data_IF_768732189007
#
_entry.id   IF_768732189007
#
_cell.length_a   1.000
_cell.length_b   1.000
_cell.length_c   1.000
_cell.angle_alpha   90.00
_cell.angle_beta   90.00
_cell.angle_gamma   90.00
#
_symmetry.space_group_name_H-M   'P 1'
#
loop_
_entity.id
_entity.type
_entity.pdbx_description
1 polymer ?
#
# COMPACT_ATOMS: atom_id res chain seq x y z
N UNK A 1 18.81 26.29 -48.80
CA UNK A 1 18.56 27.35 -47.51
C UNK A 1 17.74 26.39 -46.54
N UNK A 2 19.28 26.14 -45.60
CA UNK A 2 18.73 24.56 -44.72
C UNK A 2 17.89 25.32 -43.38
N UNK A 3 16.68 25.04 -43.30
CA UNK A 3 16.03 25.16 -42.24
C UNK A 3 16.57 24.14 -40.74
N UNK A 4 17.27 24.68 -39.90
CA UNK A 4 17.55 23.92 -38.67
C UNK A 4 15.91 23.94 -38.44
N UNK A 5 15.87 22.32 -38.15
CA UNK A 5 14.85 21.75 -37.07
C UNK A 5 15.40 22.32 -35.61
N UNK A 6 14.60 23.28 -34.70
CA UNK A 6 15.12 23.53 -33.20
C UNK A 6 14.40 22.18 -32.69
N UNK A 7 15.02 21.45 -32.00
CA UNK A 7 14.80 20.27 -31.02
C UNK A 7 13.89 21.08 -29.88
N UNK A 8 12.95 21.17 -30.23
CA UNK A 8 12.07 21.35 -28.56
C UNK A 8 12.74 19.87 -27.76
N UNK A 9 12.98 20.41 -26.45
CA UNK A 9 13.25 19.61 -25.43
C UNK A 9 11.68 18.71 -25.10
N UNK A 10 11.47 17.74 -24.90
CA UNK A 10 10.14 17.73 -24.81
C UNK A 10 9.95 18.10 -23.64
N UNK A 11 8.79 18.12 -23.27
CA UNK A 11 8.17 19.22 -22.07
C UNK A 11 8.38 18.03 -20.67
N UNK A 12 8.96 19.04 -19.74
CA UNK A 12 8.86 18.33 -18.25
C UNK A 12 7.48 17.65 -18.01
N UNK A 13 8.16 16.43 -18.11
CA UNK A 13 6.40 15.44 -17.72
C UNK A 13 6.37 15.99 -15.88
N UNK A 14 5.27 16.05 -15.16
CA UNK A 14 4.93 16.55 -13.85
C UNK A 14 4.96 15.25 -13.12
N UNK A 15 5.15 15.55 -11.54
CA UNK A 15 4.98 14.26 -10.77
C UNK A 15 3.65 13.62 -11.07
N UNK A 16 2.27 14.46 -10.76
CA UNK A 16 0.82 14.27 -11.60
C UNK A 16 0.80 13.49 -12.43
N UNK A 17 1.52 13.96 -13.91
CA UNK A 17 1.47 12.93 -15.11
C UNK A 17 2.29 11.93 -14.94
N UNK A 18 2.88 11.52 -14.58
CA UNK A 18 3.78 10.20 -14.16
C UNK A 18 3.04 9.22 -12.72
N UNK A 19 2.48 9.90 -12.10
CA UNK A 19 1.23 9.17 -10.94
C UNK A 19 0.25 8.61 -11.82
N UNK A 20 -0.25 9.47 -12.45
CA UNK A 20 -1.05 8.79 -13.53
C UNK A 20 -1.28 7.50 -14.59
N UNK A 21 0.58 8.31 -15.27
CA UNK A 21 0.47 7.01 -16.70
C UNK A 21 0.71 5.66 -15.54
N UNK A 22 1.32 5.69 -14.07
CA UNK A 22 2.14 4.21 -13.68
C UNK A 22 0.63 3.73 -13.06
N UNK A 23 -0.73 4.70 -12.54
CA UNK A 23 -1.72 3.98 -12.01
C UNK A 23 -2.34 3.36 -13.16
N UNK A 24 -2.53 3.98 -14.66
CA UNK A 24 -3.04 3.37 -15.30
C UNK A 24 -2.52 2.39 -15.82
N UNK A 25 -1.06 1.97 -16.02
CA UNK A 25 -0.31 1.02 -16.27
C UNK A 25 -0.89 -0.32 -14.78
N UNK A 26 -0.82 0.11 -13.82
CA UNK A 26 -1.11 -0.77 -12.70
C UNK A 26 -2.35 -1.55 -12.98
N UNK A 27 -3.22 -0.27 -13.30
CA UNK A 27 -4.88 -0.99 -13.59
C UNK A 27 -4.91 -2.24 -14.98
N UNK A 28 -4.00 -1.82 -16.25
CA UNK A 28 -3.94 -2.70 -17.38
C UNK A 28 -3.19 -3.23 -17.94
N UNK A 29 -2.31 -3.48 -16.82
CA UNK A 29 -0.68 -4.38 -17.12
C UNK A 29 -1.07 -5.99 -16.87
N UNK A 30 -0.76 -6.86 -17.79
CA UNK A 30 -1.37 -8.23 -17.51
C UNK A 30 0.09 -8.88 -17.03
N UNK A 31 1.43 -8.39 -17.63
CA UNK A 31 2.73 -9.38 -17.16
C UNK A 31 2.90 -8.52 -15.83
N UNK A 32 3.10 -9.49 -14.89
CA UNK A 32 3.64 -9.34 -13.12
C UNK A 32 5.00 -8.51 -13.35
N UNK A 33 5.41 -8.67 -13.97
CA UNK A 33 6.95 -7.51 -14.18
C UNK A 33 6.20 -5.95 -14.33
N UNK A 34 5.59 -5.69 -14.91
CA UNK A 34 5.16 -4.44 -15.40
C UNK A 34 4.18 -3.60 -14.49
N UNK A 35 3.73 -4.90 -14.10
CA UNK A 35 2.65 -4.19 -12.84
C UNK A 35 3.60 -3.79 -11.40
N UNK A 36 4.76 -4.60 -11.32
CA UNK A 36 5.79 -4.74 -10.11
C UNK A 36 6.38 -3.63 -10.49
N UNK A 37 6.98 -2.95 -11.55
CA UNK A 37 7.49 -1.89 -12.19
C UNK A 37 6.45 -0.20 -12.11
N UNK A 38 5.34 -0.39 -12.24
CA UNK A 38 4.48 0.50 -11.37
C UNK A 38 4.47 0.66 -10.59
N UNK A 39 4.03 -0.31 -10.12
CA UNK A 39 4.21 -0.08 -8.50
C UNK A 39 5.07 0.30 -7.85
N UNK A 40 6.57 0.16 -8.36
CA UNK A 40 7.90 0.54 -7.88
C UNK A 40 7.70 2.17 -7.61
N UNK A 41 7.54 2.39 -8.82
CA UNK A 41 7.31 3.93 -9.41
C UNK A 41 6.00 4.48 -8.20
N UNK A 42 5.68 4.20 -8.23
CA UNK A 42 4.07 4.76 -7.44
C UNK A 42 4.83 4.96 -6.01
N UNK A 43 5.33 3.84 -5.24
CA UNK A 43 5.98 3.79 -4.12
C UNK A 43 6.64 4.84 -3.88
N UNK A 44 7.73 5.45 -4.69
CA UNK A 44 8.70 6.32 -4.63
C UNK A 44 7.93 7.93 -4.96
N UNK A 45 6.63 7.97 -5.27
CA UNK A 45 5.91 9.12 -4.97
C UNK A 45 4.88 9.19 -3.87
N UNK A 46 4.37 8.13 -3.43
CA UNK A 46 3.29 8.17 -2.15
C UNK A 46 3.56 8.54 -0.93
N UNK A 47 4.91 9.52 -0.78
CA UNK A 47 5.58 10.17 0.74
C UNK A 47 5.11 11.35 0.29
N UNK A 48 5.60 11.86 -0.64
CA UNK A 48 5.71 13.78 -1.26
C UNK A 48 3.94 13.69 -2.16
N UNK A 49 3.65 12.88 -2.61
CA UNK A 49 1.95 13.33 -3.45
C UNK A 49 1.16 11.91 -3.22
N UNK A 50 0.86 11.86 -1.59
CA UNK A 50 -0.24 10.59 -1.15
C UNK A 50 -1.30 10.91 -1.74
N UNK A 51 -2.07 12.08 -1.84
CA UNK A 51 -3.33 12.20 -2.68
C UNK A 51 -3.45 11.68 -3.53
N UNK A 52 -2.99 12.14 -4.39
CA UNK A 52 -2.45 12.05 -6.04
C UNK A 52 -2.23 10.31 -6.31
N UNK A 53 -1.30 9.88 -5.41
CA UNK A 53 -0.96 8.13 -5.52
C UNK A 53 -2.09 7.11 -5.35
N UNK A 54 -2.74 7.59 -4.01
CA UNK A 54 -4.21 7.13 -3.49
C UNK A 54 -5.26 7.42 -3.88
N UNK A 55 -5.35 8.19 -5.01
CA UNK A 55 -7.05 8.88 -5.43
C UNK A 55 -6.50 7.84 -6.93
N UNK A 56 -5.84 7.55 -8.11
CA UNK A 56 -5.29 6.84 -8.86
C UNK A 56 -4.81 5.68 -8.56
N UNK A 57 -4.07 5.00 -7.76
CA UNK A 57 -4.00 4.06 -7.33
C UNK A 57 -4.09 2.95 -6.34
N UNK A 58 -4.87 3.40 -5.30
CA UNK A 58 -5.34 2.58 -4.22
C UNK A 58 -6.31 1.54 -4.64
N UNK A 59 -7.20 1.60 -5.61
CA UNK A 59 -7.91 0.12 -5.40
C UNK A 59 -7.18 -0.83 -6.03
N UNK A 60 -5.85 -0.61 -7.30
CA UNK A 60 -5.27 -1.83 -7.77
C UNK A 60 -3.93 -2.27 -7.08
N UNK A 61 -3.21 -1.31 -6.12
CA UNK A 61 -2.45 -1.82 -4.90
C UNK A 61 -3.36 -2.66 -3.78
N UNK A 62 -4.47 -2.44 -3.78
CA UNK A 62 -5.17 -3.50 -2.82
C UNK A 62 -5.52 -4.94 -3.20
N UNK A 63 -5.84 -4.45 -4.64
CA UNK A 63 -5.87 -6.31 -5.44
C UNK A 63 -4.90 -6.65 -5.98
N UNK A 64 -3.59 -6.41 -5.85
CA UNK A 64 -2.03 -6.47 -6.14
C UNK A 64 -2.04 -7.54 -4.78
N UNK A 65 -2.93 -7.30 -3.56
CA UNK A 65 -2.60 -8.45 -2.61
C UNK A 65 -3.03 -9.80 -2.43
N UNK A 66 -4.12 -9.81 -3.51
CA UNK A 66 -4.87 -10.91 -3.44
C UNK A 66 -3.86 -11.58 -4.71
N UNK A 67 -4.39 -10.69 -5.66
CA UNK A 67 -3.99 -11.23 -7.21
C UNK A 67 -2.24 -11.71 -7.40
N UNK A 68 -1.53 -10.93 -6.68
CA UNK A 68 -0.32 -11.50 -6.96
C UNK A 68 0.27 -11.81 -5.75
N UNK A 69 -0.54 -12.54 -5.22
CA UNK A 69 -0.12 -12.93 -3.38
C UNK A 69 1.24 -13.81 -2.90
N UNK A 70 1.19 -14.76 -4.34
CA UNK A 70 2.28 -15.73 -4.20
C UNK A 70 3.94 -15.37 -4.72
N UNK A 71 3.92 -13.88 -4.82
CA UNK A 71 5.08 -13.04 -5.47
C UNK A 71 5.40 -11.93 -4.27
N UNK A 72 6.67 -12.92 -3.46
CA UNK A 72 6.96 -12.05 -2.22
C UNK A 72 7.64 -10.00 -2.93
N UNK A 73 8.11 -10.65 -3.72
CA UNK A 73 9.08 -9.13 -4.24
C UNK A 73 7.94 -8.58 -4.73
N UNK A 74 6.84 -8.93 -5.58
CA UNK A 74 5.86 -7.94 -5.36
C UNK A 74 5.05 -7.71 -4.23
N UNK A 75 4.67 -8.24 -3.36
CA UNK A 75 3.80 -7.77 -2.22
C UNK A 75 4.38 -7.29 -1.44
N UNK A 76 5.84 -6.94 -1.27
CA UNK A 76 6.19 -6.71 0.06
C UNK A 76 6.23 -5.08 -0.90
N UNK A 77 6.21 -4.68 -2.36
CA UNK A 77 6.85 -3.59 -2.77
C UNK A 77 5.05 -2.44 -2.78
N UNK A 78 4.02 -3.48 -3.02
CA UNK A 78 2.51 -3.21 -2.57
C UNK A 78 2.60 -2.73 -1.22
N UNK A 79 2.81 -3.67 -0.01
CA UNK A 79 2.36 -3.18 1.00
C UNK A 79 3.39 -2.01 1.37
N UNK A 80 4.64 -1.52 1.42
CA UNK A 80 5.63 -0.74 1.39
C UNK A 80 4.65 0.44 0.57
N UNK A 81 4.24 0.76 -0.30
CA UNK A 81 3.48 1.72 -0.93
C UNK A 81 2.23 2.15 0.25
N UNK A 82 1.41 1.12 0.41
CA UNK A 82 0.21 1.24 1.38
C UNK A 82 0.84 1.78 2.62
N UNK A 83 1.86 1.30 3.33
CA UNK A 83 2.05 2.31 4.43
C UNK A 83 2.97 3.19 4.15
N UNK A 84 3.01 3.99 3.33
CA UNK A 84 3.93 4.96 3.00
C UNK A 84 2.50 6.23 2.74
N UNK A 85 1.25 5.68 2.07
CA UNK A 85 0.06 6.08 2.15
C UNK A 85 -0.40 6.18 3.48
N UNK A 86 -0.09 5.67 4.52
CA UNK A 86 -0.89 5.95 6.14
C UNK A 86 0.18 6.69 6.48
N UNK A 87 1.51 6.95 5.88
CA UNK A 87 2.13 7.77 6.61
C UNK A 87 3.10 8.47 5.70
N UNK A 88 2.54 9.63 5.03
CA UNK A 88 3.03 10.73 4.14
C UNK A 88 4.07 11.83 5.17
N UNK A 89 4.88 12.30 4.19
CA UNK A 89 5.67 13.04 5.18
C UNK A 89 5.29 14.54 5.19
N UNK A 90 5.63 15.35 6.77
CA UNK A 90 5.10 16.35 6.98
C UNK A 90 4.86 17.27 5.97
N UNK A 91 6.10 17.59 5.02
CA UNK A 91 6.60 18.33 4.47
C UNK A 91 5.52 18.47 2.67
N UNK A 92 4.55 17.22 2.59
CA UNK A 92 3.83 17.16 1.42
C UNK A 92 2.90 17.87 1.81
N UNK A 93 2.55 18.47 0.52
CA UNK A 93 1.88 19.52 0.40
C UNK A 93 0.40 18.89 0.44
N UNK A 94 -0.16 17.56 0.12
CA UNK A 94 -0.58 16.49 -0.34
C UNK A 94 -1.33 15.78 1.22
N UNK A 95 -0.30 15.71 2.30
CA UNK A 95 -0.27 15.42 3.71
C UNK A 95 -1.48 16.07 4.18
N UNK A 96 -2.84 14.92 4.79
CA UNK A 96 -3.98 15.11 5.25
C UNK A 96 -4.15 13.61 6.28
N UNK A 97 -4.29 14.11 7.57
CA UNK A 97 -5.09 13.40 8.27
C UNK A 97 -6.31 12.47 7.67
N UNK A 98 -7.33 13.07 6.88
CA UNK A 98 -7.90 12.28 6.43
C UNK A 98 -7.71 11.11 5.12
N UNK A 99 -6.40 11.47 4.92
CA UNK A 99 -6.19 10.41 3.49
C UNK A 99 -6.21 8.94 4.44
N UNK A 100 -6.25 8.68 6.01
CA UNK A 100 -5.74 7.94 6.26
C UNK A 100 -7.06 7.53 6.86
N UNK A 101 -8.09 7.87 6.77
CA UNK A 101 -9.56 7.56 7.36
C UNK A 101 -10.12 7.16 5.92
N UNK A 102 -9.52 7.43 4.51
CA UNK A 102 -10.36 7.63 3.46
C UNK A 102 -9.90 6.19 2.59
N UNK A 103 -7.98 5.64 3.25
CA UNK A 103 -7.43 4.40 2.91
C UNK A 103 -7.86 3.68 3.43
N UNK A 104 -8.66 3.90 5.32
CA UNK A 104 -9.23 3.03 5.69
C UNK A 104 -10.71 2.51 5.46
N UNK A 105 -10.76 2.88 4.67
CA UNK A 105 -12.60 2.92 4.44
C UNK A 105 -12.47 2.36 3.38
N UNK A 106 -11.86 2.43 2.45
CA UNK A 106 -11.64 1.96 1.03
C UNK A 106 -11.03 0.43 1.20
N UNK A 107 -10.12 -0.19 2.28
CA UNK A 107 -10.03 -1.00 3.17
C UNK A 107 -11.16 -1.93 3.36
N UNK A 108 -11.82 -1.68 4.03
CA UNK A 108 -13.36 -1.98 5.50
C UNK A 108 -14.22 -2.26 4.73
N UNK A 109 -14.26 -1.24 3.23
CA UNK A 109 -15.74 -1.55 2.22
C UNK A 109 -15.83 -2.62 1.50
N UNK A 110 -14.50 -3.63 1.66
CA UNK A 110 -14.74 -5.06 0.94
C UNK A 110 -13.99 -6.33 2.11
N UNK A 111 -15.27 -6.90 2.77
CA UNK A 111 -14.70 -8.29 3.37
C UNK A 111 -12.98 -8.77 2.88
N UNK A 112 -12.94 -9.05 1.55
CA UNK A 112 -11.74 -9.70 0.90
C UNK A 112 -10.45 -8.37 1.31
N UNK A 113 -10.69 -8.10 1.50
CA UNK A 113 -9.30 -6.55 1.61
C UNK A 113 -8.86 -7.25 3.00
N UNK A 114 -9.22 -7.11 3.88
CA UNK A 114 -8.61 -7.81 5.09
C UNK A 114 -8.59 -8.88 5.38
N UNK A 115 -9.53 -9.91 4.72
CA UNK A 115 -9.02 -11.32 4.69
C UNK A 115 -7.52 -11.42 3.99
N UNK A 116 -7.57 -11.11 2.85
CA UNK A 116 -5.98 -10.96 2.06
C UNK A 116 -5.01 -10.43 2.85
N UNK A 117 -4.71 -8.85 3.65
CA UNK A 117 -3.88 -8.87 4.50
C UNK A 117 -3.85 -10.20 5.73
N UNK A 118 -4.78 -10.67 6.19
CA UNK A 118 -4.81 -11.37 7.22
C UNK A 118 -4.20 -12.90 6.60
N UNK A 119 -4.48 -13.30 5.67
CA UNK A 119 -3.97 -14.49 4.77
C UNK A 119 -2.34 -14.43 4.55
N UNK A 120 -1.91 -13.25 4.42
CA UNK A 120 -0.52 -12.85 4.33
C UNK A 120 0.72 -12.69 6.12
N UNK A 121 -0.50 -13.64 6.93
CA UNK A 121 0.15 -13.51 8.18
C UNK A 121 0.21 -14.75 8.10
N UNK A 122 -0.05 -15.77 7.33
CA UNK A 122 0.29 -17.13 7.32
C UNK A 122 1.53 -17.84 6.47
N UNK A 123 1.92 -16.54 6.01
CA UNK A 123 3.03 -16.82 5.02
C UNK A 123 4.51 -17.14 5.98
N UNK A 124 5.39 -17.72 5.19
CA UNK A 124 6.48 -17.51 6.25
C UNK A 124 7.52 -16.28 5.78
N UNK A 125 7.44 -15.37 4.89
CA UNK A 125 8.10 -14.27 4.54
C UNK A 125 8.04 -13.17 6.03
N UNK A 126 9.07 -13.32 5.95
CA UNK A 126 8.97 -11.71 6.86
C UNK A 126 8.34 -10.18 6.76
N UNK A 127 8.64 -9.95 5.54
CA UNK A 127 8.26 -8.31 5.22
C UNK A 127 6.53 -8.49 4.84
N UNK A 128 5.89 -9.86 4.29
CA UNK A 128 4.12 -10.11 3.73
C UNK A 128 3.56 -9.71 5.99
N UNK A 129 4.50 -10.31 6.54
CA UNK A 129 4.02 -10.59 7.99
C UNK A 129 3.82 -9.07 8.64
N UNK A 130 5.01 -8.38 8.42
CA UNK A 130 5.04 -7.56 9.23
C UNK A 130 4.54 -6.45 9.41
N UNK A 131 4.61 -5.94 7.81
CA UNK A 131 3.73 -4.92 6.68
C UNK A 131 2.88 -5.23 6.86
N UNK A 132 1.70 -6.35 6.63
CA UNK A 132 0.54 -6.49 6.76
C UNK A 132 -0.44 -6.45 7.98
N UNK A 133 0.51 -6.84 9.53
CA UNK A 133 0.29 -6.58 10.96
C UNK A 133 0.19 -4.95 10.94
N UNK A 134 1.36 -4.18 10.35
CA UNK A 134 1.40 -3.00 10.57
C UNK A 134 0.52 -2.05 9.85
N UNK A 135 -0.08 -2.50 8.63
CA UNK A 135 -1.46 -2.07 8.16
C UNK A 135 -2.71 -2.19 8.46
N UNK A 136 -2.51 -3.31 9.12
CA UNK A 136 -3.95 -3.94 10.10
C UNK A 136 -3.96 -2.59 11.22
N UNK A 137 -2.96 -2.68 11.96
CA UNK A 137 -2.90 -1.12 12.85
C UNK A 137 -3.28 -0.33 12.78
N UNK A 138 -2.80 0.25 10.82
CA UNK A 138 -3.17 1.70 10.39
C UNK A 138 -5.01 1.56 10.29
N UNK A 139 -5.06 1.13 9.85
CA UNK A 139 -6.67 0.89 9.57
C UNK A 139 -7.26 0.46 10.41
N UNK A 140 -7.19 -0.35 11.61
CA UNK A 140 -7.62 -0.34 12.87
C UNK A 140 -7.88 1.03 13.68
N UNK A 141 -6.68 2.32 14.12
CA UNK A 141 -6.86 2.85 14.28
C UNK A 141 -7.49 4.48 14.21
N UNK A 142 -7.57 3.79 12.68
CA UNK A 142 -8.79 5.07 11.89
C UNK A 142 -10.13 4.47 11.82
N UNK A 143 -10.18 3.44 12.05
CA UNK A 143 -11.84 2.61 11.79
C UNK A 143 -12.04 1.36 13.01
N UNK A 144 -11.91 1.39 13.66
CA UNK A 144 -11.77 0.67 14.66
C UNK A 144 -12.95 -0.69 15.09
N UNK A 145 -13.97 -0.26 14.69
CA UNK A 145 -15.21 -1.03 15.01
C UNK A 145 -14.98 -1.54 13.77
N UNK A 146 -15.04 -0.85 12.41
CA UNK A 146 -15.70 -1.92 11.03
C UNK A 146 -14.05 -2.49 11.10
N UNK A 147 -12.85 -2.32 11.38
CA UNK A 147 -12.07 -3.02 11.05
C UNK A 147 -11.97 -4.54 12.02
N UNK A 148 -12.28 -4.27 13.34
CA UNK A 148 -12.90 -5.37 13.78
C UNK A 148 -14.08 -6.82 13.62
N UNK A 149 -15.13 -5.99 13.06
CA UNK A 149 -16.21 -6.71 12.28
C UNK A 149 -15.28 -7.79 11.39
N UNK A 150 -14.43 -6.54 10.57
CA UNK A 150 -13.94 -7.72 9.15
C UNK A 150 -13.31 -8.44 9.85
N UNK A 151 -12.30 -8.29 10.58
CA UNK A 151 -11.54 -9.55 11.18
C UNK A 151 -12.03 -10.59 11.87
N UNK A 152 -13.16 -10.65 12.79
CA UNK A 152 -14.20 -11.34 13.25
C UNK A 152 -15.16 -12.25 12.18
N UNK A 153 -15.33 -11.26 11.09
CA UNK A 153 -15.86 -11.89 9.85
C UNK A 153 -15.21 -12.77 9.33
N UNK A 154 -13.84 -12.89 9.06
CA UNK A 154 -12.67 -13.81 8.37
C UNK A 154 -12.27 -14.82 8.57
N UNK A 155 -12.20 -15.62 8.04
CA UNK A 155 -12.06 -17.32 8.50
C UNK A 155 -10.65 -17.33 9.01
N UNK A 156 -10.80 -17.82 10.63
CA UNK A 156 -9.41 -17.42 11.27
C UNK A 156 -8.76 -16.32 11.81
N UNK A 157 -9.55 -15.34 11.50
CA UNK A 157 -9.11 -13.99 11.80
C UNK A 157 -8.09 -13.60 12.78
N UNK A 158 -9.20 -14.01 14.34
CA UNK A 158 -8.87 -13.60 15.53
C UNK A 158 -7.36 -15.03 15.70
N UNK A 159 -7.40 -16.43 15.46
CA UNK A 159 -6.28 -16.89 15.29
C UNK A 159 -4.94 -17.04 14.41
N UNK A 160 -5.67 -16.42 13.56
CA UNK A 160 -4.12 -15.72 12.44
C UNK A 160 -3.16 -14.57 13.34
N UNK A 161 -3.90 -13.49 13.52
CA UNK A 161 -3.60 -12.52 14.75
C UNK A 161 -2.93 -13.01 16.12
N UNK A 162 -3.77 -14.00 16.74
CA UNK A 162 -3.21 -14.49 17.94
C UNK A 162 -1.58 -15.54 17.88
N UNK A 163 -1.62 -15.94 16.28
CA UNK A 163 -0.32 -16.77 15.95
C UNK A 163 0.70 -16.03 16.05
N UNK A 164 0.68 -14.91 15.15
CA UNK A 164 1.74 -13.52 15.23
C UNK A 164 2.20 -13.62 16.65
N UNK A 165 1.66 -13.16 17.47
CA UNK A 165 2.15 -13.08 19.14
C UNK A 165 3.45 -14.27 19.04
N UNK A 166 3.43 -15.55 18.57
CA UNK A 166 4.27 -16.89 18.78
C UNK A 166 5.14 -16.52 17.69
N UNK A 167 5.53 -15.42 16.77
CA UNK A 167 6.55 -15.44 16.11
C UNK A 167 7.98 -15.32 16.74
N UNK A 168 9.08 -16.16 16.34
CA UNK A 168 10.20 -15.52 16.60
C UNK A 168 11.48 -14.43 16.62
N UNK A 169 10.55 -13.46 15.62
CA UNK A 169 11.59 -12.62 15.13
C UNK A 169 10.30 -11.17 15.69
N UNK A 170 11.00 -10.70 16.68
CA UNK A 170 10.60 -9.62 17.61
C UNK A 170 9.99 -8.75 17.06
N UNK A 171 10.14 -7.60 15.63
CA UNK A 171 9.49 -7.15 14.93
C UNK A 171 8.29 -7.51 14.94
N UNK A 172 7.96 -8.67 13.88
CA UNK A 172 6.48 -9.35 14.01
C UNK A 172 5.39 -9.67 15.61
N UNK A 173 6.35 -10.04 16.29
CA UNK A 173 5.68 -10.66 17.51
C UNK A 173 5.28 -9.54 18.40
N UNK A 174 6.59 -8.37 18.63
CA UNK A 174 5.93 -6.82 19.60
C UNK A 174 4.81 -6.20 18.48
N UNK A 175 4.42 -6.42 17.48
CA UNK A 175 3.22 -5.76 16.15
C UNK A 175 3.85 -4.13 16.72
N UNK A 176 5.24 -4.24 16.20
CA UNK A 176 5.60 -2.83 16.66
C UNK A 176 5.31 -2.05 15.87
N UNK A 177 5.17 -0.59 16.47
CA UNK A 177 4.89 0.77 16.12
C UNK A 177 5.82 1.18 15.46
N UNK A 178 6.81 1.32 14.40
CA UNK A 178 7.40 2.25 14.03
C UNK A 178 7.61 3.20 12.99
N UNK A 179 6.68 4.27 12.97
CA UNK A 179 6.89 5.52 12.32
C UNK A 179 7.02 6.58 13.37
N UNK A 180 7.94 6.44 13.44
CA UNK A 180 8.51 7.52 15.13
C UNK A 180 7.45 7.87 15.82
N UNK A 181 7.47 7.37 16.88
CA UNK A 181 6.98 8.14 17.98
C UNK A 181 6.40 9.00 18.58
N UNK A 182 5.07 8.77 18.83
CA UNK A 182 4.51 10.06 19.59
C UNK A 182 4.07 11.29 18.82
N UNK A 183 2.78 11.90 18.66
CA UNK A 183 1.95 12.82 18.90
C UNK A 183 2.02 13.08 19.87
#
# INVERSE_FOLDING_TARGET
MFRILESQAPAKQTATDTINTLSSRLQSATLLEDRRAAIQGLRSFAKIYPASVASGALRPLIGCLRNDQEDVDTVKVVLEALLMLFSPDESSPEASDEIALWLSDEFTQRQDNITALLDLLDTRDFYSRLYSLQLIFQISSARPERTQECILTAPLGIPRLVSALGDAREPVRNGTPRIESVK
#
